data_IF_898092855734
#
_entry.id   IF_898092855734
#
_cell.length_a   1.000
_cell.length_b   1.000
_cell.length_c   1.000
_cell.angle_alpha   90.00
_cell.angle_beta   90.00
_cell.angle_gamma   90.00
#
_symmetry.space_group_name_H-M   'P 1'
#
loop_
_entity.id
_entity.type
_entity.pdbx_description
1 polymer ?
#
# COMPACT_ATOMS: atom_id res chain seq x y z
N UNK A 1 -35.55 -7.10 -40.48
CA UNK A 1 -34.64 -8.33 -40.26
C UNK A 1 -33.19 -7.96 -39.68
N UNK A 2 -32.38 -8.07 -41.08
CA UNK A 2 -31.12 -7.54 -40.98
C UNK A 2 -30.19 -7.08 -39.79
N UNK A 3 -31.34 -5.84 -39.51
CA UNK A 3 -30.35 -4.88 -37.93
C UNK A 3 -31.31 -5.43 -36.98
N UNK A 4 -31.97 -6.21 -36.82
CA UNK A 4 -32.28 -7.09 -35.66
C UNK A 4 -31.06 -8.16 -35.45
N UNK A 5 -30.76 -8.80 -36.24
CA UNK A 5 -29.47 -9.74 -35.83
C UNK A 5 -28.43 -9.34 -35.56
N UNK A 6 -27.93 -7.88 -36.06
CA UNK A 6 -26.77 -7.39 -35.78
C UNK A 6 -26.99 -6.60 -34.06
N UNK A 7 -27.73 -6.58 -33.78
CA UNK A 7 -27.80 -5.82 -31.83
C UNK A 7 -27.96 -7.45 -31.18
N UNK A 8 -28.42 -8.26 -31.50
CA UNK A 8 -28.84 -9.72 -30.98
C UNK A 8 -26.95 -10.18 -31.12
N UNK A 9 -26.00 -10.07 -31.71
CA UNK A 9 -24.75 -10.67 -32.34
C UNK A 9 -23.97 -9.75 -31.02
N UNK A 10 -23.96 -8.34 -31.12
CA UNK A 10 -23.13 -7.47 -30.35
C UNK A 10 -23.70 -7.29 -28.89
N UNK A 11 -24.82 -7.76 -28.74
CA UNK A 11 -25.06 -8.47 -27.10
C UNK A 11 -24.69 -9.76 -26.59
N UNK A 12 -24.80 -10.85 -27.77
CA UNK A 12 -24.01 -11.85 -27.35
C UNK A 12 -22.53 -11.77 -27.11
N UNK A 13 -21.94 -11.14 -28.12
CA UNK A 13 -20.48 -10.97 -28.36
C UNK A 13 -19.96 -10.06 -26.89
N UNK A 14 -20.71 -9.15 -26.28
CA UNK A 14 -20.13 -8.98 -24.96
C UNK A 14 -20.35 -9.50 -24.07
N UNK A 15 -21.28 -10.29 -24.30
CA UNK A 15 -21.86 -11.05 -22.76
C UNK A 15 -21.04 -12.70 -22.76
N UNK A 16 -20.12 -12.36 -23.90
CA UNK A 16 -19.01 -13.58 -24.02
C UNK A 16 -17.77 -13.09 -23.83
N UNK A 17 -17.77 -11.81 -23.57
CA UNK A 17 -16.75 -11.53 -23.63
C UNK A 17 -16.47 -11.40 -22.06
N UNK A 18 -17.74 -10.85 -21.44
CA UNK A 18 -17.57 -10.86 -19.77
C UNK A 18 -17.27 -11.76 -19.51
N UNK A 19 -17.50 -12.91 -19.88
CA UNK A 19 -17.82 -14.72 -19.49
C UNK A 19 -16.39 -15.28 -19.73
N UNK A 20 -15.51 -14.98 -20.25
CA UNK A 20 -14.02 -15.87 -20.93
C UNK A 20 -13.32 -15.06 -19.66
N UNK A 21 -13.26 -13.94 -18.76
CA UNK A 21 -12.31 -13.35 -17.73
C UNK A 21 -12.74 -13.32 -16.65
N UNK A 22 -14.00 -14.29 -15.82
CA UNK A 22 -14.59 -14.17 -14.90
C UNK A 22 -13.56 -15.38 -13.89
N UNK A 23 -12.77 -15.76 -14.64
CA UNK A 23 -11.76 -16.89 -13.96
C UNK A 23 -10.37 -16.22 -13.47
N UNK A 24 -9.58 -15.25 -13.99
CA UNK A 24 -8.28 -14.99 -14.55
C UNK A 24 -8.17 -13.34 -13.11
N UNK A 25 -6.92 -13.31 -12.86
CA UNK A 25 -6.55 -12.04 -12.02
C UNK A 25 -5.25 -11.76 -12.21
N UNK A 26 -4.95 -10.35 -12.77
CA UNK A 26 -3.83 -10.47 -12.63
C UNK A 26 -3.08 -9.26 -11.40
N UNK A 27 -1.96 -9.49 -11.05
CA UNK A 27 -1.18 -8.35 -10.30
C UNK A 27 -1.06 -7.05 -11.36
N UNK A 28 -1.41 -5.81 -11.01
CA UNK A 28 -1.54 -4.93 -12.14
C UNK A 28 -0.58 -3.56 -11.32
N UNK A 29 -0.24 -3.54 -10.06
CA UNK A 29 0.80 -2.55 -9.39
C UNK A 29 0.87 -2.99 -8.11
N UNK A 30 2.26 -2.62 -7.86
CA UNK A 30 2.69 -3.11 -6.48
C UNK A 30 3.64 -4.39 -6.58
N UNK A 31 4.06 -5.05 -5.56
CA UNK A 31 3.92 -4.65 -4.20
C UNK A 31 4.46 -3.36 -3.74
N UNK A 32 4.12 -2.66 -2.73
CA UNK A 32 4.98 -1.94 -1.96
C UNK A 32 4.49 -2.27 -0.35
N UNK A 33 6.07 -1.72 0.56
CA UNK A 33 6.14 -1.94 1.79
C UNK A 33 5.54 -0.68 2.37
N UNK A 34 4.68 -0.46 3.16
CA UNK A 34 4.53 0.86 3.93
C UNK A 34 4.38 0.64 5.56
N UNK A 35 3.96 0.96 6.72
CA UNK A 35 3.99 0.99 7.67
C UNK A 35 4.52 0.00 8.67
N UNK A 36 6.52 0.08 8.21
CA UNK A 36 7.18 -0.90 9.02
C UNK A 36 7.44 -0.53 10.07
N UNK A 37 7.77 -1.23 10.90
CA UNK A 37 8.28 -1.42 12.97
C UNK A 37 9.20 -2.77 12.67
N UNK A 38 9.98 -2.77 13.83
CA UNK A 38 11.02 -4.00 14.10
C UNK A 38 9.72 -5.32 14.10
N UNK A 39 8.64 -4.95 14.80
CA UNK A 39 8.39 -6.39 14.44
C UNK A 39 7.46 -6.56 13.43
N UNK A 40 6.91 -5.65 12.56
CA UNK A 40 5.61 -5.99 11.69
C UNK A 40 5.62 -5.03 10.42
N UNK A 41 5.28 -5.49 9.21
CA UNK A 41 5.70 -4.35 8.32
C UNK A 41 3.83 -4.59 7.15
N UNK A 42 3.96 -3.82 6.68
CA UNK A 42 2.67 -3.90 5.69
C UNK A 42 2.60 -3.80 4.16
N UNK A 43 2.46 -5.25 3.83
CA UNK A 43 2.49 -5.77 2.28
C UNK A 43 1.20 -5.13 1.24
N UNK A 44 1.34 -4.19 0.32
CA UNK A 44 0.01 -3.53 -0.26
C UNK A 44 0.50 -3.79 -1.88
N UNK A 45 -0.41 -4.08 -2.32
CA UNK A 45 -0.62 -4.62 -3.90
C UNK A 45 -2.00 -4.41 -4.65
N UNK A 46 -2.46 -4.37 -6.19
CA UNK A 46 -3.94 -4.28 -6.48
C UNK A 46 -3.49 -5.18 -7.77
N UNK A 47 -5.05 -5.42 -7.83
CA UNK A 47 -5.22 -6.91 -8.70
C UNK A 47 -6.24 -6.12 -9.64
N UNK A 48 -6.46 -6.31 -10.89
CA UNK A 48 -6.95 -5.76 -12.16
C UNK A 48 -8.84 -6.11 -11.90
N UNK A 49 -9.25 -7.22 -10.85
CA UNK A 49 -10.63 -7.90 -10.66
C UNK A 49 -10.88 -7.88 -8.50
N UNK A 50 -11.79 -8.05 -8.38
CA UNK A 50 -11.81 -8.19 -6.90
C UNK A 50 -11.74 -9.50 -6.73
N UNK A 51 -10.45 -10.16 -5.65
CA UNK A 51 -9.74 -11.13 -5.38
C UNK A 51 -9.73 -11.51 -4.00
N UNK A 52 -9.30 -12.68 -3.42
CA UNK A 52 -8.89 -12.71 -2.46
C UNK A 52 -7.08 -12.61 -2.13
N UNK A 53 -6.15 -12.30 -1.51
CA UNK A 53 -4.83 -12.09 -1.01
C UNK A 53 -4.07 -12.85 -0.34
N UNK A 54 -3.03 -13.11 -0.41
CA UNK A 54 -2.29 -13.44 0.38
C UNK A 54 -0.50 -12.77 0.48
N UNK A 55 0.46 -13.12 1.76
CA UNK A 55 1.67 -13.16 1.11
C UNK A 55 2.32 -14.28 1.95
N UNK A 56 3.47 -15.13 0.94
CA UNK A 56 4.31 -15.92 1.50
C UNK A 56 5.70 -15.50 2.20
N UNK A 57 6.05 -15.56 3.41
CA UNK A 57 7.34 -15.34 4.01
C UNK A 57 7.99 -16.06 4.55
N UNK A 58 9.31 -15.77 4.51
CA UNK A 58 10.37 -16.68 5.43
C UNK A 58 11.95 -15.64 5.75
N UNK A 59 11.86 -16.15 6.65
CA UNK A 59 13.84 -15.21 7.46
C UNK A 59 14.43 -15.77 6.04
N UNK A 60 15.35 -14.52 5.63
CA UNK A 60 16.31 -15.10 4.60
C UNK A 60 17.76 -15.48 5.12
N UNK A 61 18.50 -16.47 5.04
CA UNK A 61 19.75 -16.47 5.59
C UNK A 61 20.35 -16.98 4.23
N UNK A 62 19.69 -16.65 2.86
CA UNK A 62 20.31 -17.24 1.79
C UNK A 62 20.24 -18.65 1.37
N UNK A 63 19.36 -19.40 1.80
CA UNK A 63 18.48 -20.49 1.36
C UNK A 63 17.47 -19.95 -0.24
N UNK A 64 17.46 -20.87 -0.64
CA UNK A 64 16.06 -20.52 -1.91
C UNK A 64 14.95 -20.80 -1.03
N UNK A 65 14.30 -19.28 -1.90
CA UNK A 65 12.74 -19.38 -1.05
C UNK A 65 11.97 -20.83 -1.10
N UNK A 66 11.99 -21.17 -1.93
CA UNK A 66 11.10 -22.77 -1.80
C UNK A 66 11.78 -24.17 -1.37
N UNK A 67 12.99 -23.85 -0.19
CA UNK A 67 13.52 -24.89 0.12
C UNK A 67 12.77 -24.94 1.90
N UNK A 68 12.25 -24.43 2.14
CA UNK A 68 11.58 -24.13 3.73
C UNK A 68 9.98 -24.06 3.59
N UNK A 69 9.29 -24.69 4.35
CA UNK A 69 8.00 -24.16 4.73
C UNK A 69 7.66 -22.54 4.83
N UNK A 70 6.99 -21.61 4.47
CA UNK A 70 6.80 -20.43 4.35
C UNK A 70 5.14 -20.11 5.12
N UNK A 71 5.66 -19.28 6.08
CA UNK A 71 4.13 -18.59 6.61
C UNK A 71 3.50 -17.84 5.75
N UNK A 72 2.14 -18.43 5.69
CA UNK A 72 0.91 -17.51 4.93
C UNK A 72 0.35 -16.66 5.77
N UNK A 73 0.27 -15.27 5.32
CA UNK A 73 -1.16 -14.42 5.92
C UNK A 73 -1.85 -14.11 5.02
N UNK A 74 -2.97 -13.97 5.22
CA UNK A 74 -4.41 -13.02 4.22
C UNK A 74 -4.33 -12.46 4.58
N UNK A 75 -4.87 -11.45 3.50
CA UNK A 75 -5.75 -10.52 3.81
C UNK A 75 -7.44 -10.62 4.02
N UNK A 76 -7.81 -10.43 5.64
CA UNK A 76 -8.39 -10.76 5.91
C UNK A 76 -8.94 -9.48 7.32
N UNK A 77 -10.20 -9.66 7.61
CA UNK A 77 -10.76 -9.05 8.46
C UNK A 77 -11.84 -9.45 9.50
N UNK A 78 -11.89 -9.52 10.88
CA UNK A 78 -12.96 -10.11 11.44
C UNK A 78 -13.24 -11.68 11.13
N UNK A 79 -12.07 -12.44 11.05
CA UNK A 79 -11.71 -13.66 10.64
C UNK A 79 -12.09 -14.46 9.74
N UNK A 80 -12.35 -13.09 8.51
CA UNK A 80 -13.04 -13.22 7.26
C UNK A 80 -11.78 -13.15 6.27
N UNK A 81 -11.32 -13.80 5.23
CA UNK A 81 -10.55 -13.60 3.84
C UNK A 81 -11.43 -12.65 2.99
N UNK A 82 -10.70 -11.35 3.25
CA UNK A 82 -11.27 -10.20 2.17
C UNK A 82 -11.37 -10.49 0.53
N UNK A 83 -12.45 -10.93 -0.11
CA UNK A 83 -12.64 -11.75 -1.74
C UNK A 83 -13.39 -10.40 -2.57
N UNK A 84 -13.72 -9.30 -2.30
CA UNK A 84 -14.24 -7.84 -2.84
C UNK A 84 -13.29 -6.92 -3.23
N UNK A 85 -12.35 -6.83 -2.66
CA UNK A 85 -11.45 -5.98 -2.89
C UNK A 85 -10.44 -6.02 -4.39
N UNK A 86 -9.62 -4.92 -4.63
CA UNK A 86 -8.99 -5.08 -5.54
C UNK A 86 -7.34 -4.39 -5.17
N UNK A 87 -7.81 -3.54 -4.14
CA UNK A 87 -6.39 -3.31 -3.07
C UNK A 87 -5.75 -4.22 -2.05
N UNK A 88 -5.58 -4.88 -2.06
CA UNK A 88 -5.07 -6.17 -0.91
C UNK A 88 -3.73 -5.01 0.24
N UNK A 89 -4.27 -5.40 0.90
CA UNK A 89 -3.36 -5.12 2.34
C UNK A 89 -3.37 -6.32 3.75
N UNK A 90 -1.92 -6.56 3.39
CA UNK A 90 -1.67 -7.62 4.68
C UNK A 90 -0.44 -7.06 5.47
N UNK A 91 -0.45 -7.42 6.82
CA UNK A 91 0.44 -7.07 8.10
C UNK A 91 0.63 -8.45 8.23
N UNK A 92 2.13 -8.06 8.25
CA UNK A 92 2.92 -8.88 8.68
C UNK A 92 3.02 -8.52 10.07
N UNK A 93 3.40 -9.80 11.20
CA UNK A 93 3.45 -9.43 12.43
C UNK A 93 3.86 -10.56 12.74
N UNK A 94 4.86 -10.07 14.36
CA UNK A 94 5.45 -10.96 15.23
C UNK A 94 7.24 -11.35 14.28
N UNK A 95 7.79 -10.77 13.45
CA UNK A 95 9.10 -10.75 12.91
C UNK A 95 9.91 -10.06 13.82
N UNK A 96 11.01 -10.37 13.78
CA UNK A 96 12.05 -10.24 14.12
C UNK A 96 12.71 -9.16 14.17
N UNK A 97 13.44 -8.15 14.90
CA UNK A 97 13.77 -6.86 14.87
C UNK A 97 15.06 -7.41 14.10
N UNK A 98 15.61 -6.03 12.97
CA UNK A 98 16.64 -6.11 12.70
C UNK A 98 16.87 -7.48 11.25
N UNK A 99 15.64 -8.33 10.80
CA UNK A 99 16.33 -9.00 9.96
C UNK A 99 15.55 -9.42 8.78
N UNK A 100 15.88 -9.71 7.76
CA UNK A 100 15.95 -9.90 6.33
C UNK A 100 14.96 -10.56 6.34
N UNK A 101 14.14 -10.67 5.54
CA UNK A 101 12.78 -11.29 5.17
C UNK A 101 12.73 -11.66 3.31
N UNK A 102 12.73 -12.73 3.25
CA UNK A 102 11.70 -12.87 1.98
C UNK A 102 10.55 -13.26 1.60
N UNK A 103 9.98 -12.31 0.41
CA UNK A 103 8.53 -12.75 0.44
C UNK A 103 7.98 -12.28 -0.70
N UNK A 104 6.86 -13.18 -0.93
CA UNK A 104 5.93 -13.25 -2.10
C UNK A 104 4.36 -13.16 -2.65
N UNK A 105 3.71 -12.01 -3.19
CA UNK A 105 2.20 -11.98 -3.25
C UNK A 105 1.75 -13.09 -3.99
N UNK A 106 0.25 -13.01 -3.24
CA UNK A 106 -0.30 -13.74 -4.17
C UNK A 106 -1.87 -13.54 -4.72
N UNK A 107 -2.40 -13.87 -5.33
CA UNK A 107 -4.42 -13.41 -5.06
C UNK A 107 -4.85 -14.25 -6.05
N UNK A 108 -6.13 -14.93 -5.88
CA UNK A 108 -7.02 -15.27 -6.39
C UNK A 108 -8.35 -15.02 -6.88
N UNK A 109 -8.77 -14.90 -7.68
CA UNK A 109 -10.10 -14.89 -8.50
C UNK A 109 -11.13 -15.01 -7.66
N UNK A 110 -12.05 -14.52 -7.62
CA UNK A 110 -13.74 -14.42 -6.34
C UNK A 110 -14.28 -14.61 -8.25
N UNK A 111 -14.52 -15.57 -8.28
CA UNK A 111 -15.39 -15.96 -9.74
C UNK A 111 -17.51 -15.86 -9.56
N UNK A 112 -17.26 -16.02 -8.17
CA UNK A 112 -19.11 -15.91 -7.77
C UNK A 112 -19.39 -16.54 -6.72
N UNK A 113 -20.54 -16.78 -6.20
CA UNK A 113 -21.12 -17.37 -5.43
C UNK A 113 -22.33 -18.42 -5.45
N UNK A 114 -21.83 -19.93 -5.37
CA UNK A 114 -22.91 -21.04 -5.38
C UNK A 114 -24.42 -20.60 -5.35
N UNK A 115 -24.22 -20.97 -4.14
CA UNK A 115 -25.14 -20.61 -2.74
C UNK A 115 -24.79 -19.68 -1.79
N UNK A 116 -25.52 -19.15 -0.85
CA UNK A 116 -24.96 -18.05 0.16
C UNK A 116 -23.75 -17.99 0.47
N UNK A 117 -23.26 -19.23 0.72
CA UNK A 117 -22.01 -19.77 1.75
C UNK A 117 -20.99 -20.70 0.86
N UNK A 118 -21.07 -20.83 -0.69
CA UNK A 118 -20.57 -21.58 -1.51
C UNK A 118 -19.48 -20.62 -2.55
N UNK A 119 -18.19 -20.03 -1.85
CA UNK A 119 -17.71 -19.09 -2.72
C UNK A 119 -16.43 -20.03 -3.95
N UNK A 120 -16.61 -19.49 -5.35
CA UNK A 120 -16.39 -19.87 -6.30
C UNK A 120 -14.66 -19.18 -6.63
N UNK A 121 -13.64 -19.75 -6.30
CA UNK A 121 -12.47 -19.40 -6.78
C UNK A 121 -12.00 -19.52 -8.00
N UNK A 122 -11.25 -18.46 -8.77
CA UNK A 122 -10.82 -18.93 -10.19
C UNK A 122 -8.91 -19.10 -10.19
N UNK A 123 -8.29 -18.51 -10.78
CA UNK A 123 -6.86 -18.98 -11.14
C UNK A 123 -6.19 -17.83 -9.84
N UNK A 124 -5.30 -18.32 -9.89
CA UNK A 124 -3.92 -17.68 -8.77
C UNK A 124 -3.36 -16.93 -10.14
N UNK A 125 -2.62 -15.96 -9.62
CA UNK A 125 -1.68 -14.43 -9.44
C UNK A 125 -0.50 -15.04 -8.81
N UNK A 126 0.40 -14.45 -9.22
CA UNK A 126 1.70 -14.13 -8.02
C UNK A 126 2.82 -13.43 -8.74
N UNK A 127 3.15 -12.26 -7.57
CA UNK A 127 4.16 -10.97 -8.32
C UNK A 127 5.18 -12.00 -8.93
N UNK A 128 5.62 -13.50 -8.65
CA UNK A 128 7.05 -13.81 -8.93
C UNK A 128 6.72 -14.96 -9.97
N UNK A 129 7.45 -15.21 -11.41
CA UNK A 129 6.79 -16.59 -11.88
C UNK A 129 8.62 -17.43 -11.67
N UNK A 130 8.48 -18.71 -12.28
CA UNK A 130 9.45 -19.58 -12.15
C UNK A 130 10.61 -19.18 -12.52
N UNK A 131 11.52 -18.88 -11.52
CA UNK A 131 13.15 -19.10 -12.07
C UNK A 131 13.43 -17.22 -11.55
N UNK A 132 12.32 -16.07 -10.96
CA UNK A 132 12.81 -14.83 -10.07
C UNK A 132 12.65 -15.09 -9.04
N UNK A 133 13.47 -14.51 -8.01
CA UNK A 133 14.06 -13.87 -7.11
C UNK A 133 13.10 -13.70 -6.26
N UNK A 134 12.69 -13.98 -5.12
CA UNK A 134 11.91 -13.36 -4.17
C UNK A 134 11.92 -11.90 -4.02
N UNK A 135 10.58 -10.59 -3.70
CA UNK A 135 11.34 -9.73 -3.17
C UNK A 135 12.15 -9.90 -1.20
N UNK A 136 12.70 -8.91 -0.98
CA UNK A 136 13.01 -8.58 0.23
C UNK A 136 12.99 -7.54 0.70
N UNK A 137 12.80 -7.01 2.30
CA UNK A 137 12.59 -6.36 3.17
C UNK A 137 13.63 -6.68 4.29
N UNK A 138 14.14 -5.63 5.33
CA UNK A 138 14.51 -5.63 6.21
C UNK A 138 13.85 -5.11 7.41
N UNK A 139 13.61 -5.60 8.65
CA UNK A 139 12.40 -4.47 9.92
C UNK A 139 13.55 -4.28 10.59
N UNK A 140 12.91 -2.91 10.94
CA UNK A 140 13.69 -1.94 11.87
C UNK A 140 14.17 -2.71 13.18
N UNK A 141 15.10 -1.61 13.41
CA UNK A 141 15.66 -2.33 14.69
C UNK A 141 16.43 -1.25 15.46
N UNK A 142 16.36 -1.07 17.18
CA UNK A 142 16.28 -0.43 17.86
C UNK A 142 17.55 -0.29 18.46
N UNK A 143 18.22 -1.58 18.44
CA UNK A 143 19.54 -1.46 18.65
C UNK A 143 20.81 -1.05 17.71
N UNK A 144 20.52 -0.03 16.61
CA UNK A 144 21.68 0.24 15.73
C UNK A 144 21.72 1.62 16.20
N UNK A 145 22.93 2.23 15.95
CA UNK A 145 23.64 3.60 15.88
C UNK A 145 23.25 4.20 14.70
N UNK A 146 22.55 3.28 13.46
CA UNK A 146 23.25 4.74 12.28
C UNK A 146 21.61 4.22 11.80
N UNK A 147 20.58 5.26 11.16
CA UNK A 147 19.72 4.80 10.37
C UNK A 147 19.76 6.27 9.14
N UNK A 148 19.37 5.49 8.21
CA UNK A 148 19.60 5.91 6.76
C UNK A 148 17.83 5.99 6.20
N UNK A 149 17.81 7.27 5.77
CA UNK A 149 16.31 7.34 5.30
C UNK A 149 16.48 8.15 3.74
N UNK A 150 15.88 8.30 2.64
CA UNK A 150 15.31 8.88 1.90
C UNK A 150 14.46 9.76 1.90
N UNK A 151 14.24 10.89 1.55
CA UNK A 151 13.12 11.69 1.49
C UNK A 151 12.68 12.19 0.51
N UNK A 152 11.22 11.85 -0.26
CA UNK A 152 10.74 13.05 -1.48
C UNK A 152 9.47 13.29 -1.06
N UNK A 153 9.33 14.89 -1.70
CA UNK A 153 7.72 15.42 -1.26
C UNK A 153 7.89 16.10 -2.71
N UNK A 154 6.83 17.02 -2.58
CA UNK A 154 6.21 18.14 -3.37
C UNK A 154 6.33 17.08 -4.95
N UNK A 155 5.96 16.36 -4.94
CA UNK A 155 6.15 15.11 -6.69
C UNK A 155 5.37 15.71 -7.66
N UNK A 156 3.86 16.05 -7.13
CA UNK A 156 2.60 16.63 -7.90
C UNK A 156 2.46 15.65 -9.32
N UNK A 157 2.17 14.48 -9.48
CA UNK A 157 2.10 13.92 -10.42
C UNK A 157 3.26 13.57 -11.38
N UNK A 158 4.71 13.88 -11.04
CA UNK A 158 5.47 13.56 -12.22
C UNK A 158 6.61 12.23 -11.74
N UNK A 159 5.92 11.73 -11.91
CA UNK A 159 6.96 10.11 -11.87
C UNK A 159 8.03 10.31 -12.30
N UNK A 160 8.61 10.82 -14.00
CA UNK A 160 9.78 10.67 -14.19
C UNK A 160 10.29 11.43 -13.67
N UNK A 161 10.17 12.35 -12.83
CA UNK A 161 10.71 13.32 -11.47
C UNK A 161 11.44 12.08 -10.69
N UNK A 162 10.39 11.53 -10.19
CA UNK A 162 11.00 10.05 -9.13
C UNK A 162 12.31 9.74 -10.16
N UNK A 163 12.31 8.71 -11.34
CA UNK A 163 12.76 8.03 -12.14
C UNK A 163 14.34 8.57 -12.16
N UNK A 164 14.36 10.04 -12.72
CA UNK A 164 15.70 10.59 -12.57
C UNK A 164 16.13 10.91 -11.53
N UNK A 165 15.36 11.47 -10.32
CA UNK A 165 16.38 11.85 -8.69
C UNK A 165 17.04 10.18 -8.22
N UNK A 166 15.92 9.00 -8.72
CA UNK A 166 16.42 7.94 -7.94
C UNK A 166 16.89 7.06 -8.81
N UNK A 167 17.92 7.55 -9.82
CA UNK A 167 18.45 6.93 -10.61
C UNK A 167 19.74 6.45 -10.84
N UNK A 168 20.35 6.78 -9.68
CA UNK A 168 21.51 6.37 -9.32
C UNK A 168 21.92 6.11 -7.51
N UNK A 169 20.33 6.24 -7.18
CA UNK A 169 20.49 5.89 -5.48
C UNK A 169 20.84 4.48 -5.80
N UNK A 170 21.25 3.67 -4.71
CA UNK A 170 21.29 2.71 -4.03
C UNK A 170 20.41 2.39 -2.98
N UNK A 171 18.73 2.36 -3.26
CA UNK A 171 18.25 1.75 -2.08
C UNK A 171 18.40 0.70 -1.04
N UNK A 172 19.03 -0.31 -1.42
CA UNK A 172 19.36 -1.35 -0.37
C UNK A 172 20.48 -0.67 1.06
N UNK A 173 20.43 0.82 0.92
CA UNK A 173 21.54 1.60 1.67
C UNK A 173 20.70 2.07 2.53
N UNK A 174 19.58 1.82 1.96
CA UNK A 174 18.35 3.00 2.92
C UNK A 174 17.58 2.06 4.21
N UNK A 175 16.88 2.54 4.70
CA UNK A 175 15.99 1.50 5.80
C UNK A 175 14.79 2.04 5.25
N UNK A 176 14.31 3.26 5.12
CA UNK A 176 12.72 3.46 4.46
C UNK A 176 13.34 4.92 3.87
N UNK A 177 12.11 4.91 2.62
CA UNK A 177 11.69 5.91 1.90
C UNK A 177 10.51 7.01 2.66
N UNK A 178 10.71 8.20 3.32
CA UNK A 178 9.84 9.22 3.66
C UNK A 178 9.16 9.80 2.29
N UNK A 179 8.27 9.31 2.29
CA UNK A 179 7.29 10.20 1.24
C UNK A 179 6.59 11.42 2.01
N UNK A 180 6.60 12.67 1.97
CA UNK A 180 6.52 13.78 2.80
C UNK A 180 5.36 14.39 2.47
N UNK A 181 4.16 13.89 1.34
CA UNK A 181 3.17 15.02 1.13
C UNK A 181 3.57 15.37 -0.24
N UNK A 182 2.32 15.39 -0.70
CA UNK A 182 2.02 16.57 -1.82
C UNK A 182 2.94 15.50 -3.39
N UNK A 183 2.25 14.50 -2.93
CA UNK A 183 3.15 13.47 -4.06
C UNK A 183 1.76 13.64 -5.51
N UNK A 184 0.74 14.08 -5.31
CA UNK A 184 -0.59 14.58 -6.41
C UNK A 184 -0.62 16.24 -6.04
N UNK A 185 -1.30 16.75 -7.38
CA UNK A 185 -1.67 17.97 -7.43
C UNK A 185 -3.18 17.94 -7.03
N UNK A 186 -4.11 16.27 -6.91
CA UNK A 186 -5.44 16.38 -7.04
C UNK A 186 -5.48 15.01 -7.33
N UNK A 187 -6.40 14.76 -6.28
CA UNK A 187 -6.89 12.80 -6.50
C UNK A 187 -8.21 13.20 -7.28
N UNK A 188 -8.09 12.52 -8.46
CA UNK A 188 -9.42 12.72 -9.36
C UNK A 188 -9.50 11.78 -9.42
N UNK A 189 -8.76 10.21 -9.56
CA UNK A 189 -9.23 8.87 -9.72
C UNK A 189 -8.30 7.96 -9.46
N UNK A 190 -7.92 6.62 -9.12
CA UNK A 190 -7.09 5.54 -8.87
C UNK A 190 -5.88 5.70 -9.83
N UNK A 191 -6.16 6.24 -10.89
CA UNK A 191 -4.95 5.43 -11.50
C UNK A 191 -4.06 7.28 -11.84
N UNK A 192 -4.12 8.00 -11.47
CA UNK A 192 -3.28 9.02 -11.15
C UNK A 192 -2.48 8.26 -9.69
N UNK A 193 -2.65 7.88 -8.69
CA UNK A 193 -2.10 7.31 -7.77
C UNK A 193 -0.90 6.54 -8.63
N UNK A 194 -0.86 5.65 -9.01
CA UNK A 194 -0.45 4.58 -9.82
C UNK A 194 0.62 5.42 -10.89
N UNK A 195 0.19 6.09 -11.90
CA UNK A 195 0.98 6.53 -13.01
C UNK A 195 1.49 7.73 -12.35
N UNK A 196 1.35 8.49 -11.64
CA UNK A 196 1.76 9.75 -11.33
C UNK A 196 2.59 9.96 -10.14
N UNK A 197 3.32 8.86 -9.78
CA UNK A 197 4.18 8.08 -8.73
C UNK A 197 4.51 7.22 -7.54
N UNK A 198 3.14 6.18 -7.47
CA UNK A 198 3.81 5.08 -6.83
C UNK A 198 4.41 3.81 -7.49
N UNK A 199 3.90 3.79 -9.20
CA UNK A 199 4.62 2.84 -9.86
C UNK A 199 5.91 3.05 -10.08
N UNK A 200 6.39 4.55 -10.07
CA UNK A 200 7.73 4.88 -9.73
C UNK A 200 8.26 4.48 -8.45
N UNK A 201 7.71 4.58 -7.55
CA UNK A 201 8.32 4.43 -6.18
C UNK A 201 8.57 2.28 -6.24
N UNK A 202 7.58 1.66 -6.68
CA UNK A 202 7.32 -0.13 -6.81
C UNK A 202 8.90 -0.24 -7.66
N UNK A 203 8.78 1.00 -9.17
CA UNK A 203 9.96 0.38 -9.98
C UNK A 203 11.11 0.38 -9.19
N UNK A 204 11.71 1.84 -8.58
CA UNK A 204 13.02 2.01 -8.18
C UNK A 204 13.00 1.50 -6.83
N UNK A 205 12.07 1.48 -5.69
CA UNK A 205 12.43 0.85 -4.20
C UNK A 205 11.81 0.36 -3.98
N UNK A 206 10.14 0.34 -4.12
CA UNK A 206 8.93 0.46 -2.12
C UNK A 206 8.51 -1.23 -2.89
N UNK A 207 9.26 -2.36 -3.30
CA UNK A 207 9.49 -3.59 -3.20
C UNK A 207 9.92 -4.36 -1.80
N UNK A 208 11.11 -3.84 -2.12
CA UNK A 208 12.27 -4.01 -0.87
C UNK A 208 12.55 -2.93 0.31
N UNK A 209 11.77 -1.93 0.15
CA UNK A 209 12.28 -0.54 1.19
C UNK A 209 10.92 0.07 1.22
N UNK A 210 10.74 0.34 2.94
CA UNK A 210 9.40 0.74 3.06
C UNK A 210 8.92 2.12 2.94
N UNK A 211 8.01 2.30 2.41
CA UNK A 211 7.80 3.73 2.39
C UNK A 211 6.97 4.08 3.69
N UNK A 212 7.63 5.21 4.68
CA UNK A 212 6.26 5.84 5.73
C UNK A 212 6.13 7.32 5.03
N UNK A 213 4.62 6.79 4.90
CA UNK A 213 3.89 7.76 4.47
C UNK A 213 3.01 9.22 5.04
N UNK A 214 3.48 10.63 4.90
CA UNK A 214 2.64 11.72 5.36
C UNK A 214 2.15 12.14 4.29
N UNK A 215 0.73 12.32 4.88
CA UNK A 215 -0.17 12.80 3.49
C UNK A 215 -0.37 14.61 4.02
N UNK A 216 0.17 15.42 2.37
CA UNK A 216 0.12 16.62 2.21
C UNK A 216 -1.26 17.07 2.29
N UNK A 217 -1.69 18.37 1.88
CA UNK A 217 -2.69 19.04 1.56
C UNK A 217 -3.06 19.01 0.57
N UNK A 218 -2.54 18.38 -0.86
CA UNK A 218 -2.97 18.49 -2.19
C UNK A 218 -3.99 16.97 -1.92
N UNK A 219 -3.10 16.28 -1.20
CA UNK A 219 -4.01 14.63 -1.23
C UNK A 219 -5.48 14.92 -0.65
N UNK A 220 -6.31 15.67 -0.47
CA UNK A 220 -7.31 16.34 0.31
C UNK A 220 -8.04 16.81 -0.70
N UNK A 221 -7.38 16.71 -1.89
CA UNK A 221 -8.43 17.47 -3.40
C UNK A 221 -8.66 16.36 -3.96
N UNK A 222 -9.65 16.70 -4.70
CA UNK A 222 -9.91 15.68 -5.51
C UNK A 222 -11.54 14.47 -4.89
N UNK A 223 -12.11 14.58 -6.43
CA UNK A 223 -12.82 13.31 -5.83
C UNK A 223 -12.98 11.63 -4.87
N UNK A 224 -11.44 11.30 -5.80
CA UNK A 224 -11.18 10.05 -4.95
C UNK A 224 -9.94 10.51 -3.74
N UNK A 225 -9.61 11.45 -3.26
CA UNK A 225 -9.47 11.65 -1.62
C UNK A 225 -9.59 10.82 -1.19
N UNK A 226 -10.82 10.25 -0.25
CA UNK A 226 -11.46 9.50 0.36
C UNK A 226 -10.79 8.29 0.31
N UNK A 227 -9.95 7.88 -0.84
CA UNK A 227 -9.67 6.41 -0.76
C UNK A 227 -8.48 6.46 -0.03
N UNK A 228 -7.35 7.39 -0.39
CA UNK A 228 -5.96 7.26 -0.13
C UNK A 228 -5.40 6.23 1.16
N UNK A 229 -6.47 6.45 2.04
CA UNK A 229 -6.08 5.00 3.31
C UNK A 229 -5.51 3.91 3.04
N UNK A 230 -6.51 3.54 1.66
CA UNK A 230 -6.00 2.12 1.04
C UNK A 230 -5.00 1.81 0.93
N UNK A 231 -3.86 2.55 0.42
CA UNK A 231 -2.80 2.40 -0.24
C UNK A 231 -1.83 2.86 0.69
N UNK A 232 -2.07 3.65 1.82
CA UNK A 232 -1.22 3.74 2.73
C UNK A 232 -1.96 3.62 4.05
N UNK A 233 -2.07 2.02 5.00
CA UNK A 233 -2.82 1.76 5.90
C UNK A 233 -1.89 1.66 7.02
N UNK A 234 -2.00 2.58 7.81
CA UNK A 234 -1.09 2.72 9.28
C UNK A 234 -2.12 1.90 9.99
N UNK A 235 -1.12 1.20 11.27
CA UNK A 235 -1.32 0.62 12.16
C UNK A 235 -2.68 0.93 13.08
N UNK A 236 -2.74 2.32 13.08
CA UNK A 236 -3.96 3.42 14.30
C UNK A 236 -4.89 3.35 13.27
N UNK A 237 -4.84 3.31 11.96
CA UNK A 237 -6.04 3.23 11.31
C UNK A 237 -6.19 5.07 10.64
N UNK A 238 -4.97 5.99 10.91
CA UNK A 238 -4.99 7.44 10.62
C UNK A 238 -4.19 7.79 10.10
N UNK A 239 -4.01 9.03 9.23
CA UNK A 239 -2.37 9.78 8.74
C UNK A 239 -1.55 9.92 9.72
N UNK A 240 -1.84 10.47 10.43
CA UNK A 240 -1.00 10.90 11.90
C UNK A 240 -0.74 9.75 12.96
N UNK A 241 0.23 9.20 12.80
CA UNK A 241 0.99 7.99 13.44
C UNK A 241 2.53 7.81 14.10
N UNK A 242 2.89 7.40 15.00
CA UNK A 242 4.36 7.08 15.65
C UNK A 242 4.93 5.49 15.06
N UNK A 243 6.06 5.96 14.61
CA UNK A 243 7.16 4.62 14.53
C UNK A 243 8.15 4.93 14.97
N UNK A 244 9.12 3.52 15.45
CA UNK A 244 10.48 3.56 16.16
C UNK A 244 11.30 3.39 14.62
N UNK A 245 12.45 3.54 14.84
CA UNK A 245 13.77 3.15 13.99
C UNK A 245 15.17 3.59 14.55
N UNK A 246 15.85 2.82 15.05
CA UNK A 246 17.15 3.44 15.39
C UNK A 246 17.66 3.64 16.86
N UNK A 247 16.00 3.27 17.34
CA UNK A 247 16.30 4.07 19.07
C UNK A 247 15.52 5.68 18.83
N UNK A 248 14.90 5.88 17.33
CA UNK A 248 14.54 7.03 17.24
C UNK A 248 13.02 7.27 16.87
N UNK A 249 12.35 7.72 17.77
CA UNK A 249 11.16 8.39 17.40
C UNK A 249 10.24 9.04 16.86
N UNK A 250 9.46 8.93 15.50
CA UNK A 250 9.10 9.22 14.42
C UNK A 250 7.82 9.63 15.09
N UNK A 251 6.90 11.23 14.62
CA UNK A 251 5.93 11.63 14.68
C UNK A 251 5.31 11.88 13.48
N UNK A 252 4.65 11.14 12.05
CA UNK A 252 4.04 11.03 11.35
C UNK A 252 2.91 12.13 11.75
N UNK A 253 2.88 13.64 11.39
CA UNK A 253 1.94 15.02 11.70
C UNK A 253 0.92 14.69 10.18
N UNK A 254 -0.22 15.30 10.32
CA UNK A 254 -1.41 15.07 8.75
C UNK A 254 -1.98 16.78 9.42
N UNK A 255 -1.56 17.32 8.81
CA UNK A 255 -1.69 18.88 9.11
C UNK A 255 -3.29 19.18 8.02
N UNK A 256 -3.81 17.79 7.30
CA UNK A 256 -4.88 18.25 6.45
C UNK A 256 -4.92 19.07 5.27
N UNK A 257 -5.84 19.75 4.85
CA UNK A 257 -5.86 20.61 3.78
C UNK A 257 -5.59 22.11 4.22
N UNK A 258 -4.72 23.13 3.48
CA UNK A 258 -4.56 24.38 4.31
C UNK A 258 -5.08 25.38 3.77
N UNK A 259 -6.39 25.23 3.63
CA UNK A 259 -7.42 26.21 3.44
C UNK A 259 -8.28 26.18 4.31
N UNK A 260 -9.13 26.80 4.52
CA UNK A 260 -9.85 26.56 6.04
C UNK A 260 -11.24 25.77 5.87
N UNK A 261 -11.96 25.01 6.63
CA UNK A 261 -13.29 24.50 6.53
C UNK A 261 -14.43 24.99 5.95
N UNK A 262 -14.50 26.29 5.75
CA UNK A 262 -15.18 27.54 5.42
C UNK A 262 -14.97 27.75 4.02
N UNK A 263 -13.85 27.23 3.12
CA UNK A 263 -13.40 27.56 1.85
C UNK A 263 -14.27 27.47 0.89
N UNK A 264 -15.19 28.11 0.22
CA UNK A 264 -16.12 27.77 -0.79
C UNK A 264 -16.03 27.19 -2.24
N UNK A 265 -14.41 26.51 -2.13
CA UNK A 265 -14.34 25.80 -3.04
C UNK A 265 -14.88 24.30 -2.97
N UNK A 266 -14.72 24.33 -1.24
CA UNK A 266 -15.46 22.99 -0.87
C UNK A 266 -16.58 22.63 -0.30
N UNK A 267 -17.52 24.19 -0.07
CA UNK A 267 -18.55 23.66 -0.15
C UNK A 267 -19.48 22.91 0.84
N UNK A 268 -18.30 23.17 2.10
CA UNK A 268 -18.52 22.54 3.32
C UNK A 268 -18.13 20.94 3.36
N UNK A 269 -17.43 20.60 2.50
CA UNK A 269 -16.96 18.92 2.80
C UNK A 269 -15.89 18.59 3.67
N UNK A 270 -15.23 19.46 3.79
CA UNK A 270 -13.78 19.82 4.90
C UNK A 270 -14.16 19.46 6.42
N UNK A 271 -13.07 18.84 7.45
CA UNK A 271 -13.66 19.26 8.75
C UNK A 271 -12.19 18.80 9.25
N UNK A 272 -11.38 19.74 8.40
CA UNK A 272 -9.85 19.42 8.60
C UNK A 272 -9.83 20.09 10.59
N UNK A 273 -10.52 21.30 10.62
CA UNK A 273 -10.08 21.96 11.90
C UNK A 273 -10.27 20.62 13.11
N UNK A 274 -11.11 19.65 12.77
CA UNK A 274 -11.90 18.91 13.76
C UNK A 274 -11.11 17.75 13.75
N UNK A 275 -10.22 17.32 12.70
CA UNK A 275 -9.30 16.13 12.07
C UNK A 275 -7.79 16.59 13.11
N UNK A 276 -7.78 18.19 12.77
CA UNK A 276 -6.28 18.88 13.64
C UNK A 276 -6.60 18.39 15.14
N UNK A 277 -7.75 18.89 15.60
CA UNK A 277 -8.29 19.02 17.09
C UNK A 277 -7.76 17.02 17.77
N UNK A 278 -8.76 16.48 16.59
CA UNK A 278 -8.23 14.93 17.09
C UNK A 278 -6.63 14.30 17.43
N UNK A 279 -6.39 14.97 16.57
CA UNK A 279 -4.83 14.76 16.24
C UNK A 279 -4.36 15.72 17.51
N UNK A 280 -4.12 16.70 17.69
CA UNK A 280 -3.59 17.53 18.93
C UNK A 280 -3.68 16.56 20.23
N UNK A 281 -4.67 16.21 20.35
CA UNK A 281 -5.31 15.11 21.19
C UNK A 281 -4.32 14.22 21.41
N UNK A 282 -4.30 13.00 20.26
CA UNK A 282 -3.41 12.33 20.39
C UNK A 282 -2.09 12.30 20.29
N UNK A 283 -1.34 13.77 19.81
CA UNK A 283 0.18 14.37 19.84
C UNK A 283 0.32 14.32 21.69
N UNK A 284 -0.57 14.77 21.94
CA UNK A 284 -0.60 15.12 23.58
C UNK A 284 -0.46 13.91 24.18
N UNK A 285 -0.91 12.77 24.29
CA UNK A 285 -0.76 11.30 24.81
C UNK A 285 0.58 10.88 23.88
N UNK A 286 0.45 10.56 23.04
CA UNK A 286 1.59 9.89 22.60
C UNK A 286 3.31 11.09 22.96
N UNK A 287 3.23 12.09 23.02
CA UNK A 287 4.08 12.89 23.68
C UNK A 287 4.32 12.65 25.15
N UNK A 288 3.46 12.12 25.63
CA UNK A 288 3.45 12.05 27.34
C UNK A 288 3.91 10.34 27.81
N UNK A 289 3.61 9.29 26.62
CA UNK A 289 4.55 8.25 26.61
C UNK A 289 5.87 7.75 25.64
N UNK A 290 6.33 8.79 25.00
CA UNK A 290 7.67 8.72 24.75
C UNK A 290 8.37 9.29 25.89
N UNK A 291 9.37 7.96 25.65
CA UNK A 291 10.61 8.02 26.58
C UNK A 291 11.62 8.83 26.28
N UNK A 292 11.89 9.69 26.70
CA UNK A 292 13.04 10.47 26.41
C UNK A 292 14.44 10.05 27.08
N UNK A 293 14.88 8.91 26.86
CA UNK A 293 16.38 8.25 27.03
C UNK A 293 17.12 9.55 26.76
N UNK A 294 17.95 10.68 27.40
CA UNK A 294 18.77 11.22 26.92
C UNK A 294 20.07 11.07 26.92
N UNK A 295 20.75 10.28 25.82
CA UNK A 295 21.79 10.00 25.32
C UNK A 295 23.00 10.74 25.69
#
# INVERSE_FOLDING_TARGET
MKKFLLIIAALLGSVVMTAQNMGSVKITHGPWLCDMTEDAVTVVWKTDVPATGWVEFTENHGQHFYSEEHERVYDARFGRRLTHETIHSVRLTGLKPGTNYMYRIFSQALTGWGTSDDARLGEIASSVVYKKEPYGFRTFSNDTDELKFFILNDVHGRSDDIRRLCADVDFSQYDFVLLNGDMLTTTENEEQIFSGWLDACVDMFAKNVPIEYVRGNHENRGQYADNMYKYFPSHNGQFYYTFDAAGISFLALDCGEDKPDSDIEYHGILESDKYREQEAAWLENEIGNLRYDRR
#
